data_IF_021757637962
#
_entry.id   IF_021757637962
#
_cell.length_a   1.000
_cell.length_b   1.000
_cell.length_c   1.000
_cell.angle_alpha   90.00
_cell.angle_beta   90.00
_cell.angle_gamma   90.00
#
_symmetry.space_group_name_H-M   'P 1'
#
loop_
_entity.id
_entity.type
_entity.pdbx_description
1 polymer ?
#
# COMPACT_ATOMS: atom_id res chain seq x y z
N UNK A 1 -38.82 -28.15 27.18
CA UNK A 1 -37.31 -27.96 27.10
C UNK A 1 -36.15 -28.09 26.06
N UNK A 2 -36.51 -27.00 25.15
CA UNK A 2 -35.68 -26.59 24.14
C UNK A 2 -34.32 -26.87 24.78
N UNK A 3 -33.91 -28.07 23.99
CA UNK A 3 -32.29 -27.91 23.83
C UNK A 3 -31.52 -27.18 23.19
N UNK A 4 -31.20 -26.54 24.32
CA UNK A 4 -29.83 -25.28 23.34
C UNK A 4 -28.78 -25.44 22.49
N UNK A 5 -29.37 -25.35 21.23
CA UNK A 5 -28.50 -25.52 20.08
C UNK A 5 -27.21 -24.49 20.20
N UNK A 6 -26.26 -24.46 21.06
CA UNK A 6 -24.63 -23.63 21.29
C UNK A 6 -24.46 -22.73 20.10
N UNK A 7 -24.17 -21.86 19.80
CA UNK A 7 -24.32 -21.04 18.77
C UNK A 7 -22.54 -21.26 18.47
N UNK A 8 -21.98 -21.42 17.46
CA UNK A 8 -20.54 -21.68 16.88
C UNK A 8 -20.25 -20.40 17.76
N UNK A 9 -18.88 -20.80 18.47
CA UNK A 9 -18.61 -19.76 18.91
C UNK A 9 -17.81 -18.34 17.77
N UNK A 10 -17.27 -19.14 16.39
CA UNK A 10 -16.99 -18.00 16.04
C UNK A 10 -18.05 -17.31 14.83
N UNK A 11 -19.41 -17.93 14.59
CA UNK A 11 -20.58 -16.79 14.23
C UNK A 11 -21.20 -15.67 15.41
N UNK A 12 -20.76 -16.20 16.66
CA UNK A 12 -21.59 -15.41 17.79
C UNK A 12 -20.19 -14.27 18.14
N UNK A 13 -19.34 -14.35 17.30
CA UNK A 13 -18.61 -13.18 17.42
C UNK A 13 -18.63 -12.52 15.90
N UNK A 14 -18.85 -12.89 14.89
CA UNK A 14 -18.98 -12.83 13.60
C UNK A 14 -20.32 -11.73 13.79
N UNK A 15 -21.25 -12.46 14.53
CA UNK A 15 -22.51 -11.15 14.73
C UNK A 15 -22.23 -10.36 15.69
N UNK A 16 -21.72 -10.81 16.74
CA UNK A 16 -21.40 -9.00 17.47
C UNK A 16 -20.45 -8.17 16.97
N UNK A 17 -19.75 -8.40 16.01
CA UNK A 17 -19.33 -7.99 15.42
C UNK A 17 -19.68 -6.92 14.20
N UNK A 18 -20.41 -7.26 13.27
CA UNK A 18 -22.40 -7.22 12.87
C UNK A 18 -22.39 -5.80 13.55
N UNK A 19 -23.27 -6.54 14.44
CA UNK A 19 -23.87 -5.91 15.53
C UNK A 19 -23.33 -4.11 15.75
N UNK A 20 -22.07 -4.14 16.28
CA UNK A 20 -21.35 -3.05 16.67
C UNK A 20 -20.85 -2.28 15.43
N UNK A 21 -21.06 -2.88 13.90
CA UNK A 21 -20.69 -2.23 13.37
C UNK A 21 -22.21 -1.53 12.67
N UNK A 22 -23.33 -2.12 12.46
CA UNK A 22 -24.67 -1.54 12.65
C UNK A 22 -24.85 -0.42 13.21
N UNK A 23 -24.61 -0.88 14.96
CA UNK A 23 -24.93 0.18 15.92
C UNK A 23 -24.06 1.75 15.77
N UNK A 24 -22.64 1.51 15.49
CA UNK A 24 -22.19 2.65 14.95
C UNK A 24 -22.56 3.83 13.41
N UNK A 25 -22.72 2.74 12.62
CA UNK A 25 -23.64 3.39 11.45
C UNK A 25 -24.62 3.93 11.03
N UNK A 26 -25.76 3.52 12.12
CA UNK A 26 -27.02 4.02 12.80
C UNK A 26 -26.53 5.11 13.62
N UNK A 27 -25.58 5.57 14.35
CA UNK A 27 -25.23 6.59 15.42
C UNK A 27 -24.68 7.62 14.14
N UNK A 28 -23.81 7.63 12.97
CA UNK A 28 -23.37 8.35 12.67
C UNK A 28 -24.60 8.70 11.14
N UNK A 29 -25.56 7.97 10.80
CA UNK A 29 -26.48 8.55 10.29
C UNK A 29 -26.96 9.72 10.93
N UNK A 30 -27.48 9.56 12.06
CA UNK A 30 -28.15 10.73 12.87
C UNK A 30 -27.51 12.40 12.56
N UNK A 31 -25.87 11.91 11.84
CA UNK A 31 -25.56 13.32 11.96
C UNK A 31 -26.02 13.88 10.10
N UNK A 32 -26.30 13.31 9.49
CA UNK A 32 -26.66 13.62 8.13
C UNK A 32 -27.99 13.52 8.15
N UNK A 33 -28.84 12.98 8.30
CA UNK A 33 -30.60 12.69 8.98
C UNK A 33 -30.92 13.88 10.05
N UNK A 34 -31.75 14.69 9.74
CA UNK A 34 -32.19 15.54 10.70
C UNK A 34 -33.46 15.19 11.21
N UNK A 35 -33.63 14.15 10.36
CA UNK A 35 -35.18 13.36 10.84
C UNK A 35 -34.67 11.84 12.02
N UNK A 36 -33.98 11.71 12.01
CA UNK A 36 -33.31 10.62 12.86
C UNK A 36 -33.23 10.48 14.14
N UNK A 37 -34.37 10.14 15.45
CA UNK A 37 -33.66 10.54 16.74
C UNK A 37 -33.15 9.10 17.19
N UNK A 38 -31.92 9.41 17.46
CA UNK A 38 -31.37 8.19 17.65
C UNK A 38 -30.19 8.59 19.23
N UNK A 39 -30.74 8.21 19.91
CA UNK A 39 -29.73 8.20 20.94
C UNK A 39 -28.30 8.32 21.84
N UNK A 40 -27.94 7.04 20.30
CA UNK A 40 -26.48 6.80 20.59
C UNK A 40 -25.47 8.15 19.41
N UNK A 41 -26.70 8.76 18.60
CA UNK A 41 -26.21 9.80 17.72
C UNK A 41 -25.56 11.30 19.02
N UNK A 42 -26.82 11.08 19.91
CA UNK A 42 -27.16 11.88 21.22
C UNK A 42 -25.58 12.17 21.12
N UNK A 43 -25.54 10.91 22.29
CA UNK A 43 -24.51 10.78 23.31
C UNK A 43 -22.92 10.76 22.44
N UNK A 44 -22.68 10.68 21.30
CA UNK A 44 -21.46 10.58 19.92
C UNK A 44 -21.63 12.20 19.49
N UNK A 45 -22.63 12.87 19.77
CA UNK A 45 -22.48 14.45 19.18
C UNK A 45 -22.38 15.11 20.48
N UNK A 46 -22.63 14.68 21.57
CA UNK A 46 -22.07 15.80 23.24
C UNK A 46 -20.38 15.39 22.92
N UNK A 47 -20.38 13.97 23.16
CA UNK A 47 -19.34 13.48 23.13
C UNK A 47 -17.64 14.09 22.58
N UNK A 48 -18.49 14.34 20.87
CA UNK A 48 -17.42 14.24 20.22
C UNK A 48 -16.87 16.32 20.35
N UNK A 49 -17.47 16.47 21.15
CA UNK A 49 -17.15 18.54 21.48
C UNK A 49 -15.51 18.33 21.96
N UNK A 50 -15.39 17.33 22.63
CA UNK A 50 -14.14 17.64 23.23
C UNK A 50 -12.86 17.07 22.10
N UNK A 51 -13.40 16.89 20.82
CA UNK A 51 -12.27 16.58 19.48
C UNK A 51 -12.58 17.99 19.02
N UNK A 52 -13.03 18.49 19.10
CA UNK A 52 -13.35 20.18 18.28
C UNK A 52 -12.06 20.95 18.33
N UNK A 53 -11.32 21.41 17.24
CA UNK A 53 -10.33 22.40 17.04
C UNK A 53 -10.90 23.66 17.62
N UNK A 54 -10.12 23.58 18.84
CA UNK A 54 -9.84 24.96 20.00
C UNK A 54 -11.40 24.67 20.48
N UNK A 55 -11.43 23.67 21.31
CA UNK A 55 -12.41 23.37 22.07
C UNK A 55 -11.51 23.91 23.27
N UNK A 56 -11.62 24.60 24.18
CA UNK A 56 -11.36 24.95 25.34
C UNK A 56 -11.44 23.91 27.04
N UNK A 57 -12.01 22.85 26.64
CA UNK A 57 -11.87 21.67 28.01
C UNK A 57 -12.91 22.75 29.24
N UNK A 58 -13.37 23.64 29.44
CA UNK A 58 -13.65 24.38 30.51
C UNK A 58 -15.83 24.27 30.42
N UNK A 59 -15.92 23.57 30.21
CA UNK A 59 -17.39 23.12 30.09
C UNK A 59 -17.74 21.75 30.22
N UNK A 60 -18.78 21.06 31.31
CA UNK A 60 -19.33 19.88 31.37
C UNK A 60 -20.47 20.26 30.99
N UNK A 61 -21.05 18.74 30.60
CA UNK A 61 -22.58 18.87 29.77
C UNK A 61 -23.08 17.48 30.10
N UNK A 62 -24.19 17.23 30.59
CA UNK A 62 -24.64 16.41 30.78
C UNK A 62 -26.08 15.83 30.40
N UNK A 63 -26.03 15.10 29.47
CA UNK A 63 -27.98 14.34 28.49
C UNK A 63 -28.43 13.64 29.65
N UNK A 64 -29.56 13.96 29.79
CA UNK A 64 -30.65 13.10 30.93
C UNK A 64 -31.35 12.77 30.46
N UNK A 65 -32.38 11.25 30.65
CA UNK A 65 -33.63 10.94 30.25
C UNK A 65 -34.72 11.56 31.36
N UNK A 66 -35.66 12.25 30.35
CA UNK A 66 -37.19 12.23 30.99
C UNK A 66 -37.30 13.39 32.35
N UNK A 67 -36.54 13.16 33.24
CA UNK A 67 -36.01 14.32 34.24
C UNK A 67 -34.35 14.63 34.69
N UNK A 68 -34.32 15.47 35.27
CA UNK A 68 -33.14 16.17 36.04
C UNK A 68 -32.14 14.92 36.78
N UNK A 69 -33.33 14.21 37.66
CA UNK A 69 -32.26 12.82 37.87
C UNK A 69 -32.68 11.93 37.33
N UNK A 70 -33.29 11.34 36.24
CA UNK A 70 -33.45 10.69 35.36
C UNK A 70 -31.83 10.24 34.75
N UNK A 71 -31.96 9.00 33.84
CA UNK A 71 -30.93 8.05 33.65
C UNK A 71 -30.04 8.99 32.54
N UNK A 72 -28.61 9.19 32.85
CA UNK A 72 -27.40 9.49 31.88
C UNK A 72 -28.14 8.90 30.26
N UNK A 73 -27.94 9.42 29.67
CA UNK A 73 -27.65 9.21 28.16
C UNK A 73 -26.22 9.35 27.70
N UNK A 74 -25.86 10.37 28.37
CA UNK A 74 -24.28 10.92 27.67
C UNK A 74 -23.96 12.02 28.57
N UNK A 75 -22.34 11.41 29.03
CA UNK A 75 -21.73 13.44 29.46
C UNK A 75 -20.94 13.35 28.61
N UNK A 76 -20.95 14.79 28.65
CA UNK A 76 -19.25 15.43 28.32
C UNK A 76 -18.89 16.01 29.95
N UNK A 77 -17.36 15.31 30.44
CA UNK A 77 -17.24 15.70 31.78
C UNK A 77 -15.97 16.66 31.17
N UNK A 78 -15.72 17.74 31.93
CA UNK A 78 -14.22 18.92 32.03
C UNK A 78 -13.29 18.19 32.87
N UNK A 79 -12.11 18.87 32.75
CA UNK A 79 -10.95 18.06 33.54
C UNK A 79 -10.61 19.53 34.20
N UNK A 80 -11.27 20.76 33.74
CA UNK A 80 -11.27 22.20 34.90
C UNK A 80 -12.07 21.96 36.03
N UNK A 81 -11.33 21.79 37.11
CA UNK A 81 -12.50 22.00 38.00
C UNK A 81 -13.08 23.55 38.57
N UNK A 82 -12.81 24.75 37.16
CA UNK A 82 -13.84 25.92 37.19
C UNK A 82 -14.55 25.50 36.05
N UNK A 83 -15.08 24.52 35.62
CA UNK A 83 -15.68 24.38 34.48
C UNK A 83 -17.43 24.54 34.71
N UNK A 84 -17.82 25.31 33.83
CA UNK A 84 -19.59 25.26 33.83
C UNK A 84 -20.02 23.95 33.39
N UNK A 85 -20.66 23.67 34.55
CA UNK A 85 -21.78 22.90 34.35
C UNK A 85 -23.25 23.14 33.72
N UNK A 86 -23.73 22.14 32.67
CA UNK A 86 -24.77 22.54 32.25
C UNK A 86 -25.77 20.87 32.08
N UNK A 87 -26.76 21.14 32.24
CA UNK A 87 -27.52 19.70 32.02
C UNK A 87 -28.87 19.77 30.99
N UNK A 88 -28.70 18.76 30.09
CA UNK A 88 -29.77 18.71 29.10
C UNK A 88 -30.98 17.33 28.98
N UNK A 89 -32.03 18.07 29.85
CA UNK A 89 -33.10 16.91 29.70
C UNK A 89 -33.42 16.59 28.40
N UNK A 90 -33.51 15.12 28.05
CA UNK A 90 -34.53 14.77 27.07
C UNK A 90 -36.03 14.19 27.65
N UNK A 91 -36.84 15.44 26.70
CA UNK A 91 -38.49 14.88 27.53
C UNK A 91 -39.32 14.19 25.96
N UNK A 92 -40.56 13.93 26.31
CA UNK A 92 -40.94 13.27 24.58
C UNK A 92 -41.30 14.49 24.08
N UNK A 93 -41.28 15.70 24.06
CA UNK A 93 -41.59 16.72 23.51
C UNK A 93 -40.16 17.32 23.07
N UNK A 94 -39.37 17.02 23.31
CA UNK A 94 -38.04 18.19 23.17
C UNK A 94 -36.76 17.63 23.80
N UNK A 95 -35.83 19.02 23.80
CA UNK A 95 -34.58 19.02 25.01
C UNK A 95 -34.63 20.50 25.84
N UNK A 96 -34.96 20.24 26.50
CA UNK A 96 -34.91 21.18 27.41
C UNK A 96 -33.13 21.58 28.52
N UNK A 97 -32.61 22.72 28.35
CA UNK A 97 -31.50 23.14 28.58
C UNK A 97 -31.51 23.55 30.36
N UNK A 98 -30.61 23.36 31.44
CA UNK A 98 -31.04 23.54 32.75
C UNK A 98 -29.43 23.66 32.52
N UNK A 99 -28.97 24.27 33.99
CA UNK A 99 -27.72 24.89 34.78
C UNK A 99 -27.69 23.17 35.99
N UNK A 100 -26.27 24.10 36.48
CA UNK A 100 -26.40 23.17 37.25
C UNK A 100 -27.13 23.16 38.77
N UNK A 101 -27.84 24.44 39.11
CA UNK A 101 -28.77 24.43 40.12
C UNK A 101 -30.46 24.64 39.52
N UNK A 102 -30.11 23.68 38.80
CA UNK A 102 -32.35 22.94 37.99
C UNK A 102 -32.70 24.05 37.30
N UNK A 103 -32.01 25.19 37.08
CA UNK A 103 -32.64 26.50 36.55
C UNK A 103 -32.69 26.56 35.03
N UNK A 104 -34.22 26.83 34.20
CA UNK A 104 -33.89 26.72 32.61
C UNK A 104 -33.46 27.94 32.05
N UNK A 105 -32.58 27.25 31.09
CA UNK A 105 -31.54 28.10 30.79
C UNK A 105 -32.47 28.65 29.20
N UNK A 106 -33.12 28.54 28.95
CA UNK A 106 -34.05 28.42 27.39
C UNK A 106 -34.95 28.05 27.21
N UNK A 107 -36.02 28.40 26.04
CA UNK A 107 -36.75 27.18 25.45
C UNK A 107 -36.66 25.82 25.05
N UNK A 108 -37.40 25.11 25.16
CA UNK A 108 -37.40 23.62 24.67
C UNK A 108 -37.12 23.58 23.50
N UNK A 109 -36.40 22.89 22.75
CA UNK A 109 -36.07 22.81 21.42
C UNK A 109 -36.44 21.50 21.03
N UNK A 110 -37.42 21.13 19.91
CA UNK A 110 -37.45 19.78 19.58
C UNK A 110 -36.35 18.74 18.96
N UNK A 111 -35.19 20.00 18.68
CA UNK A 111 -34.24 19.11 18.09
C UNK A 111 -32.77 18.85 19.10
N UNK A 112 -31.81 17.68 19.22
CA UNK A 112 -30.94 17.78 20.02
C UNK A 112 -29.73 18.65 19.58
N UNK A 113 -29.57 18.99 18.37
CA UNK A 113 -28.62 19.65 17.86
C UNK A 113 -28.72 20.66 17.91
N UNK A 114 -30.05 21.91 18.21
CA UNK A 114 -30.22 23.07 18.40
C UNK A 114 -30.10 23.02 19.38
N UNK A 115 -30.87 22.37 20.33
CA UNK A 115 -30.79 22.37 22.15
C UNK A 115 -29.42 22.44 22.59
N UNK A 116 -28.57 21.82 21.77
CA UNK A 116 -26.55 21.88 21.99
C UNK A 116 -26.24 23.25 21.81
N UNK A 117 -27.04 23.72 20.76
CA UNK A 117 -26.10 25.10 20.45
C UNK A 117 -26.48 25.90 21.39
N UNK A 118 -27.46 25.86 21.78
CA UNK A 118 -28.32 27.16 23.06
C UNK A 118 -27.50 26.73 24.31
N UNK A 119 -26.92 25.54 24.86
CA UNK A 119 -26.26 25.62 25.56
C UNK A 119 -24.92 26.09 25.67
N UNK A 120 -23.97 25.94 24.52
CA UNK A 120 -23.08 26.72 23.65
C UNK A 120 -22.79 28.04 24.45
N UNK A 121 -22.28 28.42 24.94
CA UNK A 121 -22.11 30.40 25.13
C UNK A 121 -21.27 30.78 23.75
N UNK A 122 -21.40 32.11 23.58
CA UNK A 122 -20.66 32.63 22.49
C UNK A 122 -19.22 32.29 22.16
N UNK A 123 -18.63 32.77 23.71
CA UNK A 123 -17.18 32.53 23.77
C UNK A 123 -16.85 31.26 22.90
N UNK A 124 -17.04 29.90 23.29
CA UNK A 124 -17.03 28.87 23.30
C UNK A 124 -17.10 28.47 21.33
N UNK A 125 -18.50 29.01 21.35
CA UNK A 125 -18.76 29.25 19.35
C UNK A 125 -17.81 29.68 18.82
N UNK A 126 -17.09 30.93 18.89
CA UNK A 126 -16.49 31.25 18.51
C UNK A 126 -14.67 30.90 18.68
N UNK A 127 -14.59 30.05 19.62
CA UNK A 127 -13.48 29.68 19.37
C UNK A 127 -13.15 28.47 19.17
N UNK A 128 -14.28 27.45 18.59
CA UNK A 128 -14.55 26.14 17.95
C UNK A 128 -14.91 26.77 16.43
N UNK A 129 -14.64 28.12 15.76
CA UNK A 129 -14.88 28.43 14.55
C UNK A 129 -16.64 28.34 14.04
N UNK A 130 -17.68 28.29 15.12
CA UNK A 130 -18.56 28.69 15.07
C UNK A 130 -19.57 29.89 14.86
N UNK A 131 -19.95 30.46 14.27
CA UNK A 131 -20.83 31.53 13.83
C UNK A 131 -21.70 32.10 14.86
N UNK A 132 -21.92 33.23 15.23
CA UNK A 132 -22.73 33.26 16.70
C UNK A 132 -24.34 33.38 16.08
N UNK A 133 -24.68 33.35 14.80
CA UNK A 133 -25.96 32.88 14.00
C UNK A 133 -26.13 31.42 13.72
N UNK A 134 -25.32 30.92 14.14
CA UNK A 134 -24.71 29.26 13.33
C UNK A 134 -26.51 28.22 13.67
N UNK A 135 -26.55 27.89 12.72
CA UNK A 135 -27.28 26.56 12.69
C UNK A 135 -27.08 25.83 13.29
N UNK A 136 -28.01 24.85 13.46
CA UNK A 136 -28.41 23.37 13.79
C UNK A 136 -27.55 22.56 12.89
N UNK A 137 -27.44 22.97 11.88
CA UNK A 137 -26.87 21.83 10.51
C UNK A 137 -25.48 22.36 10.49
N UNK A 138 -25.30 23.30 10.90
CA UNK A 138 -23.14 23.73 10.59
C UNK A 138 -22.86 23.01 12.12
N UNK A 139 -23.49 22.93 13.06
CA UNK A 139 -22.38 21.79 14.02
C UNK A 139 -22.70 20.75 13.73
N UNK A 140 -23.89 20.21 13.03
CA UNK A 140 -24.40 18.72 12.73
C UNK A 140 -23.32 18.26 11.76
N UNK A 141 -22.64 18.82 10.79
CA UNK A 141 -22.03 18.19 9.48
C UNK A 141 -20.67 19.05 10.02
N UNK A 142 -20.19 19.50 11.42
CA UNK A 142 -18.65 19.75 11.59
C UNK A 142 -18.48 18.34 12.50
N UNK A 143 -19.41 18.01 13.33
CA UNK A 143 -19.28 16.74 14.19
C UNK A 143 -19.35 15.67 13.33
N UNK A 144 -20.70 15.56 12.23
CA UNK A 144 -20.31 14.50 11.36
C UNK A 144 -19.21 14.20 10.77
N UNK A 145 -18.64 14.73 10.17
CA UNK A 145 -17.06 15.20 9.98
C UNK A 145 -15.86 14.35 10.69
N UNK A 146 -16.02 15.03 11.40
CA UNK A 146 -14.85 14.14 12.70
C UNK A 146 -15.28 12.55 13.01
N UNK A 147 -16.61 13.05 13.25
CA UNK A 147 -17.24 11.07 13.48
C UNK A 147 -17.20 10.33 12.38
N UNK A 148 -16.67 10.82 10.97
CA UNK A 148 -16.74 9.58 10.00
C UNK A 148 -15.37 9.60 9.97
N UNK A 149 -14.20 10.50 10.07
CA UNK A 149 -12.80 10.16 10.41
C UNK A 149 -12.34 9.31 11.56
N UNK A 150 -13.16 9.84 12.41
CA UNK A 150 -12.48 9.23 13.88
C UNK A 150 -13.86 7.62 14.64
N UNK A 151 -13.52 7.08 13.74
CA UNK A 151 -14.96 5.91 14.23
C UNK A 151 -14.28 5.72 15.22
N UNK A 152 -13.29 5.23 16.14
CA UNK A 152 -12.71 4.49 16.67
C UNK A 152 -13.15 5.15 18.56
N UNK A 153 -13.17 6.67 18.36
CA UNK A 153 -13.65 7.63 19.25
C UNK A 153 -15.03 7.44 19.56
N UNK A 154 -15.74 7.26 18.43
CA UNK A 154 -17.27 6.90 18.07
C UNK A 154 -17.77 6.01 18.99
N UNK A 155 -16.90 4.95 19.06
CA UNK A 155 -16.81 3.70 19.84
C UNK A 155 -16.42 4.07 20.75
N UNK A 156 -15.28 4.53 21.50
CA UNK A 156 -15.34 5.06 23.04
C UNK A 156 -16.21 5.76 23.75
N UNK A 157 -16.79 6.39 22.90
CA UNK A 157 -17.73 7.64 23.48
C UNK A 157 -19.21 6.27 23.57
N UNK A 158 -19.81 5.95 22.92
CA UNK A 158 -20.88 4.87 23.07
C UNK A 158 -20.09 3.22 23.64
N UNK A 159 -19.15 3.17 24.31
CA UNK A 159 -18.81 2.34 25.35
C UNK A 159 -18.46 1.01 24.90
N UNK A 160 -18.52 0.93 23.67
CA UNK A 160 -18.40 -0.21 22.81
C UNK A 160 -17.11 -1.24 23.21
N UNK A 161 -17.92 -2.56 23.32
CA UNK A 161 -16.48 -3.34 23.40
C UNK A 161 -15.54 -3.12 22.52
N UNK A 162 -13.89 -2.71 22.78
CA UNK A 162 -12.74 -3.06 21.96
C UNK A 162 -12.92 -4.30 21.30
N UNK A 163 -13.33 -4.67 19.55
CA UNK A 163 -13.32 -5.79 19.33
C UNK A 163 -11.58 -6.12 19.46
N UNK A 164 -11.52 -7.25 20.60
CA UNK A 164 -9.97 -7.32 20.43
C UNK A 164 -9.33 -7.89 18.58
N UNK A 165 -8.48 -7.38 18.27
CA UNK A 165 -8.24 -8.19 16.67
C UNK A 165 -7.74 -9.66 16.95
N UNK A 166 -8.64 -10.90 17.46
CA UNK A 166 -8.53 -12.18 17.28
C UNK A 166 -7.38 -12.51 16.19
N UNK A 167 -6.30 -13.32 15.89
CA UNK A 167 -5.40 -13.91 15.30
C UNK A 167 -6.34 -14.48 14.87
N UNK A 168 -7.03 -14.44 13.61
CA UNK A 168 -7.85 -15.44 12.84
C UNK A 168 -6.83 -16.11 12.20
N UNK A 169 -6.81 -17.72 12.82
CA UNK A 169 -6.09 -18.71 12.55
C UNK A 169 -5.99 -18.63 10.62
N UNK A 170 -5.49 -18.79 9.81
CA UNK A 170 -5.52 -19.61 8.40
C UNK A 170 -6.55 -20.58 8.33
N UNK A 171 -7.55 -20.39 7.57
CA UNK A 171 -9.17 -21.24 7.60
C UNK A 171 -8.54 -21.74 6.27
N UNK A 172 -9.52 -23.34 6.43
CA UNK A 172 -9.32 -23.95 4.83
C UNK A 172 -10.56 -23.38 3.98
N UNK A 173 -10.21 -22.47 3.41
CA UNK A 173 -11.63 -22.19 2.57
C UNK A 173 -12.43 -23.28 1.73
N UNK A 174 -13.53 -22.74 1.12
CA UNK A 174 -13.85 -24.08 0.75
C UNK A 174 -13.84 -24.78 -0.95
N UNK A 175 -12.89 -24.08 -0.96
CA UNK A 175 -11.93 -24.22 -2.57
C UNK A 175 -10.53 -25.40 -1.90
N UNK A 176 -10.23 -25.34 -0.96
CA UNK A 176 -9.20 -26.32 -0.33
C UNK A 176 -8.22 -25.33 0.18
N UNK A 177 -7.94 -23.68 -0.04
CA UNK A 177 -6.97 -22.88 0.13
C UNK A 177 -6.98 -22.87 1.41
N UNK A 178 -5.63 -23.10 2.25
CA UNK A 178 -5.48 -21.96 3.47
C UNK A 178 -4.70 -20.59 2.97
N UNK A 179 -5.91 -19.94 4.22
CA UNK A 179 -5.94 -18.21 3.77
C UNK A 179 -6.75 -17.66 4.55
N UNK A 180 -6.80 -16.52 4.65
CA UNK A 180 -7.63 -15.55 4.88
C UNK A 180 -8.66 -14.57 4.11
N UNK A 181 -10.08 -14.90 4.42
CA UNK A 181 -11.04 -13.92 3.95
C UNK A 181 -10.53 -12.51 4.05
N UNK A 182 -10.62 -12.20 2.42
CA UNK A 182 -10.06 -10.78 2.32
C UNK A 182 -10.91 -9.34 3.02
N UNK A 183 -10.43 -9.37 4.52
CA UNK A 183 -10.48 -8.15 4.49
C UNK A 183 -8.93 -7.08 4.71
N UNK A 184 -8.89 -6.67 4.07
CA UNK A 184 -7.52 -5.60 3.96
C UNK A 184 -7.09 -4.74 5.40
N UNK A 185 -7.79 -5.45 6.71
CA UNK A 185 -7.73 -4.65 7.68
C UNK A 185 -6.80 -5.37 8.34
N UNK A 186 -6.41 -6.59 8.77
CA UNK A 186 -5.06 -7.25 8.63
C UNK A 186 -3.64 -6.75 8.17
N UNK A 187 -3.76 -6.38 6.73
CA UNK A 187 -2.99 -5.87 5.52
C UNK A 187 -2.06 -4.42 7.06
N UNK A 188 -2.78 -3.79 7.47
CA UNK A 188 -2.28 -2.69 8.17
C UNK A 188 -1.53 -3.38 9.17
N UNK A 189 -1.83 -3.86 10.01
CA UNK A 189 -1.78 -4.63 11.53
C UNK A 189 -0.37 -5.37 11.44
N UNK A 190 -0.37 -6.15 10.18
CA UNK A 190 1.17 -7.14 10.00
C UNK A 190 2.67 -6.32 9.57
N UNK A 191 1.80 -5.15 8.72
CA UNK A 191 2.72 -4.02 8.23
C UNK A 191 3.22 -3.30 9.49
N UNK A 192 2.66 -3.21 10.26
CA UNK A 192 3.20 -2.27 11.81
C UNK A 192 3.94 -3.24 12.79
N UNK A 193 3.73 -5.05 12.45
CA UNK A 193 4.45 -5.63 13.79
C UNK A 193 5.61 -5.88 12.97
N UNK A 194 6.32 -5.55 12.20
CA UNK A 194 7.71 -5.98 11.74
C UNK A 194 7.49 -7.22 10.97
N UNK A 195 6.28 -7.88 11.67
CA UNK A 195 6.21 -9.48 10.91
C UNK A 195 5.65 -9.30 9.37
N UNK A 196 6.72 -8.77 7.80
CA UNK A 196 6.84 -9.19 7.08
C UNK A 196 6.33 -10.06 7.07
N UNK A 197 4.96 -10.37 5.76
CA UNK A 197 4.54 -11.52 5.67
C UNK A 197 5.15 -12.55 4.53
N UNK A 198 6.04 -11.93 3.93
CA UNK A 198 7.57 -12.12 3.07
C UNK A 198 8.71 -12.83 3.73
N UNK A 199 8.44 -13.13 5.08
CA UNK A 199 9.59 -13.82 5.76
C UNK A 199 9.33 -15.49 5.82
N UNK A 200 7.46 -15.52 5.87
CA UNK A 200 7.43 -16.90 6.76
C UNK A 200 6.40 -17.40 4.95
N UNK A 201 6.21 -17.00 3.80
CA UNK A 201 5.28 -17.55 2.70
C UNK A 201 6.45 -17.32 1.36
N UNK A 202 7.27 -18.04 0.61
CA UNK A 202 7.48 -17.99 -0.39
C UNK A 202 6.77 -17.29 -1.93
N UNK A 203 6.00 -17.29 -1.70
CA UNK A 203 4.75 -16.98 -2.37
C UNK A 203 4.80 -15.10 -2.52
N UNK A 204 4.62 -15.15 -1.31
CA UNK A 204 4.91 -13.57 -0.54
C UNK A 204 5.57 -12.66 -0.97
N UNK A 205 6.63 -13.70 -0.95
CA UNK A 205 8.21 -13.30 -1.04
C UNK A 205 8.66 -12.96 -2.39
N UNK A 206 7.44 -13.55 -3.54
CA UNK A 206 8.07 -13.81 -5.06
C UNK A 206 7.23 -12.51 -5.67
N UNK A 207 6.08 -12.42 -4.80
CA UNK A 207 4.89 -11.61 -5.42
C UNK A 207 5.91 -10.17 -4.84
N UNK A 208 6.26 -9.55 -3.57
CA UNK A 208 6.89 -8.43 -3.30
C UNK A 208 8.53 -8.35 -4.28
N UNK A 209 9.05 -9.08 -4.97
CA UNK A 209 9.79 -9.12 -5.80
C UNK A 209 9.30 -8.18 -7.32
N UNK A 210 8.34 -9.45 -8.02
CA UNK A 210 7.66 -9.29 -8.95
C UNK A 210 6.18 -8.55 -8.90
N UNK A 211 5.67 -7.84 -8.77
CA UNK A 211 4.58 -7.53 -8.68
C UNK A 211 3.50 -7.59 -9.33
N UNK A 212 3.56 -7.92 -10.89
CA UNK A 212 3.16 -8.20 -12.34
C UNK A 212 2.50 -9.44 -11.99
N UNK A 213 3.37 -10.49 -11.24
CA UNK A 213 3.25 -12.10 -11.37
C UNK A 213 1.79 -12.05 -11.30
N UNK A 214 1.23 -13.39 -12.26
CA UNK A 214 -0.09 -13.65 -11.90
C UNK A 214 0.17 -15.21 -10.96
N UNK A 215 -0.99 -15.54 -10.08
CA UNK A 215 -0.08 -16.91 -9.23
C UNK A 215 -0.20 -17.97 -9.63
N UNK A 216 -0.59 -18.44 -10.92
CA UNK A 216 0.06 -19.05 -11.63
C UNK A 216 1.81 -19.21 -11.99
N UNK A 217 2.03 -18.06 -12.31
CA UNK A 217 3.44 -17.59 -12.51
C UNK A 217 4.56 -17.39 -11.40
N UNK A 218 3.88 -17.12 -10.09
CA UNK A 218 4.42 -17.40 -8.67
C UNK A 218 4.93 -18.85 -8.98
N UNK A 219 3.71 -19.82 -8.96
CA UNK A 219 4.09 -21.47 -8.96
C UNK A 219 4.88 -21.64 -9.68
N UNK A 220 4.41 -21.45 -10.71
CA UNK A 220 5.75 -21.99 -11.62
C UNK A 220 7.28 -21.49 -11.13
N UNK A 221 7.50 -20.46 -10.89
CA UNK A 221 8.85 -19.55 -10.58
C UNK A 221 9.45 -19.97 -9.42
N UNK A 222 8.13 -20.78 -8.43
CA UNK A 222 9.25 -21.05 -7.52
C UNK A 222 9.26 -22.90 -7.71
N UNK A 223 8.49 -23.47 -8.52
CA UNK A 223 8.52 -24.38 -9.03
C UNK A 223 9.87 -24.89 -9.86
N UNK A 224 10.39 -24.21 -10.50
CA UNK A 224 11.63 -23.93 -11.46
C UNK A 224 12.79 -23.64 -10.06
N UNK A 225 12.65 -22.90 -9.46
CA UNK A 225 13.51 -22.33 -8.17
C UNK A 225 13.97 -23.84 -7.52
N UNK A 226 12.67 -24.83 -7.04
CA UNK A 226 12.97 -26.22 -6.19
C UNK A 226 13.31 -26.86 -6.64
N UNK A 227 13.21 -26.45 -8.51
CA UNK A 227 14.19 -28.15 -9.21
C UNK A 227 15.59 -27.70 -9.25
N UNK A 228 15.99 -26.31 -9.16
CA UNK A 228 17.44 -26.14 -9.06
C UNK A 228 18.00 -26.91 -7.63
N UNK A 229 17.14 -27.03 -6.44
CA UNK A 229 17.80 -28.12 -5.67
C UNK A 229 18.09 -29.28 -5.66
N UNK A 230 19.31 -29.59 -5.88
CA UNK A 230 20.08 -30.92 -5.58
C UNK A 230 20.20 -31.92 -4.10
N UNK A 231 19.95 -31.36 -3.04
CA UNK A 231 19.83 -31.61 -1.66
C UNK A 231 19.04 -32.63 -0.78
N UNK A 232 18.88 -32.57 -0.13
CA UNK A 232 17.86 -33.56 0.91
C UNK A 232 16.72 -32.40 0.85
N UNK A 233 15.36 -33.47 0.91
CA UNK A 233 13.95 -32.20 1.09
C UNK A 233 13.96 -31.64 1.95
N UNK A 234 14.46 -31.89 3.47
CA UNK A 234 14.46 -31.49 4.31
C UNK A 234 15.19 -29.75 4.59
N UNK A 235 15.95 -29.42 3.34
CA UNK A 235 16.54 -28.62 3.56
C UNK A 235 16.12 -27.83 2.38
N UNK A 236 14.99 -27.69 1.32
CA UNK A 236 14.42 -26.97 0.17
C UNK A 236 13.97 -25.83 1.05
N UNK A 237 13.27 -25.49 2.43
CA UNK A 237 12.47 -24.47 2.45
C UNK A 237 13.66 -23.67 2.82
N UNK A 238 14.63 -23.75 3.33
CA UNK A 238 15.90 -23.34 3.47
C UNK A 238 16.88 -22.73 2.09
N UNK A 239 16.90 -23.58 1.42
CA UNK A 239 17.51 -23.06 0.25
C UNK A 239 16.74 -21.90 -0.73
N UNK A 240 15.18 -22.46 -0.67
CA UNK A 240 14.33 -21.49 -1.72
C UNK A 240 14.66 -19.90 -0.63
N UNK A 241 14.01 -19.87 0.59
CA UNK A 241 14.38 -18.42 1.50
C UNK A 241 15.79 -18.29 1.33
N UNK A 242 16.90 -18.73 1.14
CA UNK A 242 18.32 -17.90 0.96
C UNK A 242 18.55 -17.57 -0.56
N UNK A 243 17.63 -18.53 -1.58
CA UNK A 243 17.52 -17.69 -3.20
C UNK A 243 17.04 -16.82 -3.33
N UNK A 244 15.44 -16.55 -2.46
CA UNK A 244 14.81 -15.53 -2.45
C UNK A 244 15.37 -14.01 -1.91
N UNK A 245 16.40 -14.34 -1.33
CA UNK A 245 17.08 -13.22 0.12
C UNK A 245 17.99 -12.88 -1.19
N UNK A 246 18.92 -13.61 -1.75
CA UNK A 246 20.15 -13.21 -2.59
C UNK A 246 19.31 -12.27 -3.48
N UNK A 247 18.26 -12.79 -4.39
CA UNK A 247 17.59 -12.45 -5.52
C UNK A 247 16.70 -10.76 -4.96
N UNK A 248 16.56 -10.52 -3.44
CA UNK A 248 16.29 -8.98 -2.65
C UNK A 248 17.77 -8.54 -2.85
N UNK A 249 18.64 -9.13 -2.17
CA UNK A 249 19.70 -8.12 -1.78
C UNK A 249 20.49 -7.68 -3.30
N UNK A 250 20.42 -8.43 -4.67
CA UNK A 250 20.71 -8.33 -5.69
C UNK A 250 19.85 -6.98 -6.22
N UNK A 251 18.45 -6.74 -5.90
CA UNK A 251 17.61 -5.88 -6.58
C UNK A 251 18.42 -4.31 -5.84
N UNK A 252 18.49 -5.20 -4.54
CA UNK A 252 18.70 -3.64 -3.75
C UNK A 252 19.97 -2.98 -4.00
N UNK A 253 20.90 -4.14 -4.06
CA UNK A 253 22.54 -3.36 -4.66
C UNK A 253 21.91 -2.55 -6.22
N UNK A 254 21.76 -3.22 -6.89
CA UNK A 254 21.15 -2.54 -8.27
C UNK A 254 20.16 -1.46 -8.26
N UNK A 255 19.72 -1.26 -7.56
CA UNK A 255 19.08 0.60 -7.21
C UNK A 255 20.14 1.04 -6.67
N UNK A 256 20.88 0.95 -5.64
CA UNK A 256 21.65 1.45 -4.86
C UNK A 256 22.86 2.02 -5.93
N UNK A 257 23.29 1.26 -6.70
CA UNK A 257 24.08 1.46 -8.28
C UNK A 257 23.71 2.29 -9.10
N UNK A 258 22.41 2.41 -9.45
CA UNK A 258 21.63 2.69 -10.73
C UNK A 258 21.81 4.54 -9.69
N UNK A 259 21.03 4.16 -8.50
CA UNK A 259 20.65 5.88 -7.98
C UNK A 259 21.86 6.41 -7.60
N UNK A 260 23.53 6.08 -7.43
CA UNK A 260 24.44 6.60 -7.15
C UNK A 260 25.13 7.22 -8.60
N UNK A 261 24.97 6.57 -9.52
CA UNK A 261 24.95 6.96 -11.19
C UNK A 261 24.10 8.33 -11.79
N UNK A 262 22.81 7.99 -11.26
CA UNK A 262 22.28 9.60 -11.41
C UNK A 262 22.73 10.63 -10.97
N UNK A 263 23.06 10.44 -9.38
CA UNK A 263 23.46 11.60 -8.68
C UNK A 263 24.98 11.73 -8.64
N UNK A 264 25.69 11.38 -9.33
CA UNK A 264 26.94 11.68 -9.87
C UNK A 264 27.19 12.74 -11.16
N UNK A 265 25.70 12.97 -11.71
CA UNK A 265 25.67 13.99 -12.78
C UNK A 265 24.86 14.74 -12.82
N UNK A 266 24.85 15.90 -11.40
CA UNK A 266 23.59 16.67 -10.92
C UNK A 266 23.05 17.41 -12.30
N UNK A 267 24.12 17.60 -12.75
CA UNK A 267 23.85 19.11 -13.93
C UNK A 267 23.92 19.12 -15.04
N UNK A 268 24.17 17.70 -15.61
CA UNK A 268 24.32 16.93 -16.82
C UNK A 268 23.22 16.47 -17.94
N UNK A 269 23.03 17.58 -19.24
CA UNK A 269 22.18 17.13 -20.23
C UNK A 269 21.37 15.27 -20.18
N UNK A 270 22.38 14.29 -19.61
CA UNK A 270 22.87 13.12 -19.41
C UNK A 270 21.73 12.47 -18.62
N UNK A 271 21.18 13.43 -17.18
CA UNK A 271 20.60 12.93 -16.16
C UNK A 271 19.16 12.56 -16.19
N UNK A 272 18.40 13.03 -17.22
CA UNK A 272 17.30 12.83 -17.43
C UNK A 272 17.21 11.53 -18.46
N UNK A 273 18.36 10.85 -19.56
CA UNK A 273 18.39 9.59 -19.76
C UNK A 273 18.81 8.58 -18.80
N UNK A 274 19.96 9.18 -18.49
CA UNK A 274 20.05 7.87 -17.08
C UNK A 274 18.88 7.73 -16.33
N UNK A 275 18.10 8.86 -15.73
CA UNK A 275 16.72 8.38 -14.99
C UNK A 275 16.04 7.69 -15.62
N UNK A 276 15.84 7.45 -16.97
CA UNK A 276 14.79 7.26 -18.07
C UNK A 276 15.54 5.21 -18.25
N UNK A 277 17.09 5.04 -18.35
CA UNK A 277 17.56 3.70 -18.71
C UNK A 277 17.37 3.30 -17.23
N UNK A 278 18.02 3.76 -16.23
CA UNK A 278 17.63 3.18 -14.95
C UNK A 278 16.39 2.71 -14.67
N UNK A 279 15.29 2.97 -14.58
CA UNK A 279 14.10 3.24 -14.50
C UNK A 279 13.84 1.84 -15.46
N UNK A 280 14.44 1.49 -16.61
CA UNK A 280 13.67 0.60 -17.88
C UNK A 280 14.84 -0.58 -17.35
N UNK A 281 15.99 -0.37 -16.54
CA UNK A 281 17.32 -1.38 -16.18
C UNK A 281 16.31 -2.25 -15.00
N UNK A 282 15.80 -1.39 -13.92
CA UNK A 282 15.27 -1.65 -13.00
C UNK A 282 13.67 -2.49 -12.82
N UNK A 283 13.14 -1.68 -13.52
CA UNK A 283 11.99 -2.54 -14.30
C UNK A 283 11.97 -4.13 -14.88
N UNK A 284 13.01 -4.10 -16.03
CA UNK A 284 13.30 -5.18 -16.39
C UNK A 284 13.82 -6.56 -15.33
N UNK A 285 14.56 -5.96 -14.57
CA UNK A 285 15.12 -6.62 -13.36
C UNK A 285 13.34 -7.06 -12.58
N UNK A 286 12.81 -6.52 -12.49
CA UNK A 286 11.97 -6.67 -11.89
C UNK A 286 10.80 -7.87 -12.67
N UNK A 287 11.11 -7.79 -13.96
CA UNK A 287 10.31 -8.56 -14.57
C UNK A 287 8.77 -7.51 -15.36
N UNK A 288 9.04 -6.43 -15.30
CA UNK A 288 8.21 -5.10 -15.25
C UNK A 288 8.19 -4.82 -16.91
N UNK A 289 8.23 -5.09 -18.05
CA UNK A 289 8.03 -4.69 -19.42
C UNK A 289 7.78 -5.90 -20.78
N UNK A 290 8.13 -5.18 -21.62
CA UNK A 290 7.73 -6.34 -22.92
C UNK A 290 8.26 -7.43 -23.01
N UNK A 291 7.54 -8.20 -23.32
CA UNK A 291 8.15 -9.92 -23.47
C UNK A 291 8.92 -9.82 -24.66
N UNK A 292 9.81 -10.65 -25.09
CA UNK A 292 9.75 -11.15 -26.75
C UNK A 292 9.31 -12.52 -26.40
N UNK A 293 8.73 -12.78 -27.99
CA UNK A 293 7.90 -13.72 -28.52
C UNK A 293 8.34 -14.76 -29.69
N UNK A 294 8.48 -15.42 -29.84
CA UNK A 294 8.75 -16.20 -30.98
C UNK A 294 7.37 -15.45 -32.15
N UNK A 295 7.80 -15.61 -33.72
CA UNK A 295 7.09 -15.67 -34.43
C UNK A 295 6.24 -16.77 -34.93
N UNK A 296 6.19 -18.19 -33.51
CA UNK A 296 5.27 -18.62 -33.55
C UNK A 296 4.64 -18.50 -32.03
N UNK A 297 4.63 -17.25 -31.64
CA UNK A 297 3.83 -17.12 -30.32
C UNK A 297 4.76 -17.43 -29.23
N UNK A 298 5.77 -18.36 -28.80
CA UNK A 298 6.00 -18.46 -27.82
C UNK A 298 6.84 -17.93 -27.52
N UNK A 299 6.89 -17.80 -26.03
CA UNK A 299 7.77 -16.80 -25.09
C UNK A 299 9.37 -17.08 -25.08
N UNK A 300 10.09 -16.15 -25.12
CA UNK A 300 11.55 -16.29 -25.84
C UNK A 300 12.26 -15.59 -24.05
N UNK A 301 11.34 -14.64 -24.15
CA UNK A 301 12.07 -13.97 -22.62
C UNK A 301 11.72 -12.36 -22.12
N UNK A 302 12.53 -11.65 -21.75
CA UNK A 302 11.68 -9.94 -21.47
C UNK A 302 13.09 -9.48 -22.86
N UNK A 303 12.12 -8.59 -22.54
CA UNK A 303 12.87 -7.20 -23.79
C UNK A 303 13.35 -6.21 -22.86
N UNK A 304 14.59 -5.67 -22.92
CA UNK A 304 15.10 -4.96 -22.51
C UNK A 304 15.09 -3.54 -23.66
N UNK A 305 14.95 -2.51 -23.94
CA UNK A 305 14.71 -1.12 -24.74
C UNK A 305 15.51 -0.44 -24.07
N UNK A 306 16.46 0.27 -24.77
CA UNK A 306 17.15 1.53 -23.99
C UNK A 306 17.52 2.38 -25.39
N UNK A 307 17.29 2.38 -26.61
CA UNK A 307 17.59 3.02 -27.67
C UNK A 307 17.54 4.46 -27.29
N UNK A 308 18.14 5.39 -27.90
CA UNK A 308 18.06 7.01 -27.86
C UNK A 308 18.40 7.35 -27.00
N UNK A 309 19.00 5.96 -25.76
CA UNK A 309 19.40 6.45 -24.48
C UNK A 309 20.63 6.95 -24.41
N UNK A 310 21.45 8.63 -24.99
CA UNK A 310 22.13 8.88 -24.46
C UNK A 310 22.86 8.85 -23.29
N UNK A 311 23.40 8.03 -22.46
CA UNK A 311 23.88 7.91 -21.01
C UNK A 311 24.96 8.09 -20.29
N UNK A 312 26.08 8.05 -21.59
CA UNK A 312 27.71 8.32 -21.37
C UNK A 312 28.17 7.05 -20.66
N UNK A 313 28.99 6.74 -20.13
CA UNK A 313 29.35 5.30 -19.19
C UNK A 313 28.25 5.00 -18.12
N UNK A 314 28.05 3.77 -18.54
CA UNK A 314 27.25 3.07 -18.04
C UNK A 314 27.86 2.49 -16.75
N UNK A 315 27.47 2.07 -15.24
CA UNK A 315 27.83 1.76 -14.14
C UNK A 315 28.29 0.47 -14.58
N UNK A 316 29.15 0.01 -13.45
CA UNK A 316 29.35 -1.66 -13.46
C UNK A 316 28.07 -2.54 -12.37
N UNK A 317 27.38 -2.76 -13.03
CA UNK A 317 25.64 -3.73 -12.78
C UNK A 317 26.37 -5.15 -12.59
N UNK A 318 25.82 -5.32 -11.26
CA UNK A 318 26.70 -6.86 -10.73
C UNK A 318 24.98 -7.90 -10.82
N UNK A 319 23.91 -7.11 -10.97
CA UNK A 319 22.72 -8.24 -11.28
C UNK A 319 22.50 -8.94 -12.60
N UNK A 320 22.31 -10.00 -12.17
CA UNK A 320 21.96 -11.25 -13.55
C UNK A 320 20.75 -10.59 -14.07
N UNK A 321 20.80 -10.77 -15.40
CA UNK A 321 19.81 -10.29 -16.48
C UNK A 321 19.63 -11.48 -17.31
N UNK A 322 19.63 -12.84 -17.12
CA UNK A 322 19.64 -14.23 -17.59
C UNK A 322 18.33 -14.81 -17.85
N UNK A 323 16.92 -13.75 -17.50
CA UNK A 323 15.85 -13.55 -17.96
C UNK A 323 15.69 -13.00 -19.24
N UNK A 324 16.52 -12.13 -19.74
CA UNK A 324 16.18 -11.01 -20.92
C UNK A 324 16.71 -12.14 -22.28
N UNK A 325 15.74 -11.98 -23.25
CA UNK A 325 16.16 -12.52 -24.83
C UNK A 325 16.00 -11.21 -25.52
N UNK A 326 16.18 -10.09 -25.35
CA UNK A 326 16.34 -9.11 -26.35
C UNK A 326 16.88 -7.81 -25.38
N UNK A 327 17.61 -7.39 -26.17
CA UNK A 327 18.65 -6.24 -26.14
C UNK A 327 18.65 -4.80 -26.99
N UNK A 328 17.65 -4.02 -26.80
CA UNK A 328 17.63 -3.01 -27.76
C UNK A 328 18.49 -1.91 -27.05
N UNK A 329 20.02 -1.29 -27.41
CA UNK A 329 20.58 -0.38 -27.35
C UNK A 329 21.62 0.61 -28.45
N UNK A 330 20.42 0.61 -29.39
CA UNK A 330 20.77 1.72 -30.35
C UNK A 330 20.76 2.70 -29.73
N UNK A 331 22.14 3.75 -30.88
CA UNK A 331 22.24 5.26 -30.36
C UNK A 331 22.23 5.60 -29.38
N UNK A 332 23.30 4.46 -28.05
CA UNK A 332 23.01 4.95 -26.84
C UNK A 332 24.77 5.75 -26.92
N UNK A 333 25.64 6.03 -27.79
CA UNK A 333 27.16 6.89 -27.58
C UNK A 333 27.76 6.15 -26.13
N UNK A 334 27.48 4.82 -26.41
CA UNK A 334 28.14 3.91 -25.33
C UNK A 334 29.92 3.73 -25.71
N UNK A 335 30.69 3.97 -24.74
CA UNK A 335 32.01 3.98 -24.46
C UNK A 335 32.79 2.18 -24.60
N UNK A 336 33.67 1.79 -25.59
CA UNK A 336 34.08 0.40 -25.57
C UNK A 336 34.21 -0.10 -23.90
N UNK A 337 34.53 0.71 -23.56
CA UNK A 337 35.19 0.45 -21.84
C UNK A 337 34.66 -0.40 -21.07
N UNK A 338 33.76 -0.12 -21.16
CA UNK A 338 31.71 -0.64 -20.33
C UNK A 338 31.37 -1.82 -20.89
N UNK A 339 31.43 -1.58 -22.41
CA UNK A 339 30.82 -2.58 -23.16
C UNK A 339 30.42 -4.10 -22.58
N UNK A 340 31.58 -4.57 -22.52
CA UNK A 340 32.33 -6.14 -22.13
C UNK A 340 31.60 -6.00 -20.65
N UNK A 341 31.63 -4.90 -19.53
CA UNK A 341 31.25 -5.25 -18.39
C UNK A 341 29.65 -5.25 -17.96
N UNK A 342 29.07 -4.85 -18.77
CA UNK A 342 27.78 -4.73 -18.92
C UNK A 342 26.90 -6.53 -19.65
N UNK A 343 27.90 -6.17 -21.14
CA UNK A 343 26.73 -7.29 -21.77
C UNK A 343 27.20 -8.38 -20.91
N UNK A 344 28.27 -8.58 -20.25
CA UNK A 344 28.77 -10.11 -19.46
C UNK A 344 27.14 -10.70 -18.37
N UNK A 345 26.18 -9.65 -18.40
CA UNK A 345 25.47 -10.00 -17.53
C UNK A 345 24.05 -10.86 -18.10
N UNK A 346 23.76 -10.91 -19.39
CA UNK A 346 23.20 -10.90 -20.04
C UNK A 346 23.59 -12.43 -21.04
N UNK A 347 23.15 -13.53 -20.08
CA UNK A 347 23.69 -14.68 -20.85
C UNK A 347 22.76 -15.68 -21.85
N UNK A 348 20.99 -15.21 -21.73
CA UNK A 348 20.58 -15.83 -22.18
C UNK A 348 19.87 -14.91 -23.61
N UNK A 349 20.47 -14.00 -24.33
CA UNK A 349 20.11 -13.48 -25.34
C UNK A 349 20.22 -13.96 -26.30
N UNK A 350 19.02 -13.75 -27.44
CA UNK A 350 18.67 -14.00 -28.85
C UNK A 350 19.02 -13.22 -29.70
N UNK A 351 18.46 -11.79 -29.38
CA UNK A 351 18.66 -10.52 -30.18
C UNK A 351 19.28 -9.65 -29.27
N UNK A 352 19.88 -9.18 -29.93
CA UNK A 352 21.40 -7.80 -29.83
C UNK A 352 21.34 -6.78 -30.70
N UNK A 353 20.81 -5.46 -30.30
CA UNK A 353 21.23 -4.20 -31.20
C UNK A 353 22.10 -3.21 -30.37
N UNK A 354 23.14 -2.98 -31.20
CA UNK A 354 24.25 -1.95 -30.18
C UNK A 354 24.69 -1.11 -31.85
N UNK A 355 23.27 -1.21 -32.48
CA UNK A 355 23.88 0.05 -34.00
C UNK A 355 23.97 1.08 -33.62
N UNK A 356 24.93 2.47 -34.14
CA UNK A 356 25.42 3.55 -33.64
C UNK A 356 25.67 4.02 -32.33
N UNK A 357 26.66 2.90 -32.13
CA UNK A 357 27.46 3.13 -30.78
C UNK A 357 29.12 3.56 -31.04
N UNK A 358 29.61 3.76 -30.18
CA UNK A 358 31.21 3.95 -30.79
C UNK A 358 32.29 2.65 -30.18
N UNK A 359 31.88 1.54 -30.81
CA UNK A 359 32.39 0.26 -30.36
C UNK A 359 33.47 -0.10 -31.85
N UNK A 360 34.93 0.10 -31.28
CA UNK A 360 36.04 -0.16 -32.27
C UNK A 360 36.20 -1.86 -32.03
N UNK A 361 36.17 -2.49 -31.23
CA UNK A 361 36.03 -3.37 -31.49
C UNK A 361 34.70 -4.52 -30.16
N UNK A 362 34.80 -5.82 -30.82
CA UNK A 362 33.97 -6.31 -30.74
C UNK A 362 34.07 -7.31 -29.41
N UNK A 363 33.13 -6.84 -28.21
CA UNK A 363 33.12 -7.29 -26.89
C UNK A 363 33.62 -8.85 -26.75
N UNK A 364 34.24 -9.59 -25.78
CA UNK A 364 34.05 -10.97 -25.74
C UNK A 364 33.11 -11.72 -25.18
N UNK A 365 32.52 -10.73 -24.46
CA UNK A 365 30.70 -11.05 -23.85
C UNK A 365 30.48 -11.90 -24.75
N UNK A 366 30.29 -10.88 -25.75
CA UNK A 366 29.11 -11.41 -27.02
C UNK A 366 28.94 -13.31 -27.69
N UNK A 367 30.76 -13.64 -27.50
CA UNK A 367 31.18 -14.96 -27.85
C UNK A 367 30.42 -15.92 -27.05
N UNK A 368 30.11 -15.53 -25.43
CA UNK A 368 29.55 -16.30 -24.60
C UNK A 368 27.85 -16.61 -24.61
N UNK A 369 27.55 -16.03 -25.69
CA UNK A 369 26.27 -15.79 -25.89
C UNK A 369 25.33 -16.78 -27.12
N UNK A 370 25.22 -17.78 -26.24
CA UNK A 370 25.52 -18.94 -27.29
C UNK A 370 24.04 -19.48 -27.84
N UNK A 371 22.64 -18.56 -26.94
CA UNK A 371 21.55 -18.78 -27.72
C UNK A 371 21.07 -17.62 -29.04
N UNK A 372 22.18 -16.71 -28.93
CA UNK A 372 21.92 -15.10 -29.93
C UNK A 372 21.67 -15.84 -31.67
N UNK A 373 20.56 -15.22 -31.75
CA UNK A 373 20.31 -15.38 -33.53
C UNK A 373 20.69 -13.88 -34.12
N UNK A 374 20.49 -13.15 -33.54
CA UNK A 374 20.54 -11.80 -34.34
C UNK A 374 21.25 -10.79 -33.54
N UNK A 375 22.36 -10.16 -34.31
CA UNK A 375 22.93 -9.05 -33.76
C UNK A 375 23.36 -8.08 -34.94
N UNK A 376 23.04 -6.81 -34.36
CA UNK A 376 23.34 -5.22 -35.27
C UNK A 376 24.35 -5.11 -34.41
N UNK A 377 25.35 -4.62 -35.31
CA UNK A 377 26.36 -3.83 -34.80
C UNK A 377 26.61 -2.60 -35.88
N UNK A 378 25.36 -2.05 -36.67
CA UNK A 378 25.47 -1.38 -37.53
C UNK A 378 25.67 0.29 -37.59
N UNK A 379 26.51 1.03 -37.89
CA UNK A 379 27.53 2.31 -37.30
C UNK A 379 27.96 2.15 -36.10
N UNK A 380 29.34 1.19 -36.47
CA UNK A 380 30.10 1.36 -35.14
C UNK A 380 31.53 1.33 -36.18
N UNK A 381 32.40 2.12 -35.67
CA UNK A 381 34.21 2.34 -35.83
C UNK A 381 34.61 0.64 -35.66
N UNK A 382 34.30 0.00 -36.33
CA UNK A 382 34.31 -1.63 -35.49
C UNK A 382 36.10 -2.16 -36.54
N UNK A 383 36.97 -2.48 -36.06
CA UNK A 383 38.33 -3.01 -36.51
C UNK A 383 37.78 -4.37 -36.41
N UNK A 384 37.61 -4.99 -37.63
CA UNK A 384 37.44 -6.35 -37.95
C UNK A 384 38.96 -6.87 -37.79
N UNK A 385 39.28 -7.62 -36.58
CA UNK A 385 40.84 -8.58 -36.20
C UNK A 385 40.14 -10.20 -36.37
N UNK A 386 41.48 -10.85 -36.46
CA UNK A 386 41.30 -12.36 -36.12
C UNK A 386 40.71 -12.89 -34.44
N UNK A 387 40.71 -11.77 -33.76
CA UNK A 387 39.86 -12.12 -31.96
C UNK A 387 38.45 -12.02 -32.66
N UNK A 388 37.82 -10.65 -33.03
CA UNK A 388 36.61 -10.35 -33.50
C UNK A 388 35.99 -11.88 -34.26
N UNK A 389 36.70 -12.13 -35.35
CA UNK A 389 36.33 -13.09 -35.63
C UNK A 389 36.00 -14.82 -34.84
N UNK A 390 37.29 -14.83 -34.33
CA UNK A 390 37.15 -16.20 -32.50
C UNK A 390 35.92 -16.23 -32.15
N UNK A 391 35.64 -14.81 -31.53
CA UNK A 391 34.29 -14.21 -30.46
C UNK A 391 32.52 -14.86 -31.82
N UNK A 392 33.04 -14.52 -32.87
CA UNK A 392 31.76 -15.11 -33.78
C UNK A 392 31.62 -16.16 -34.08
N UNK A 393 32.69 -16.95 -34.43
CA UNK A 393 32.83 -18.53 -34.32
C UNK A 393 32.33 -19.01 -33.56
N UNK A 394 32.10 -18.58 -32.16
CA UNK A 394 30.83 -19.10 -30.97
C UNK A 394 29.90 -19.32 -31.27
N UNK A 395 29.52 -18.28 -31.70
CA UNK A 395 27.84 -18.45 -32.07
C UNK A 395 27.42 -19.14 -33.64
N UNK A 396 27.07 -20.04 -33.16
CA UNK A 396 26.25 -21.12 -33.81
C UNK A 396 24.61 -20.76 -34.62
N UNK A 397 24.32 -20.05 -34.64
CA UNK A 397 23.18 -19.59 -34.56
C UNK A 397 22.94 -18.39 -35.24
N UNK A 398 24.20 -17.32 -35.76
CA UNK A 398 23.91 -16.54 -35.91
C UNK A 398 23.01 -15.87 -37.21
N UNK A 399 22.09 -15.60 -37.05
CA UNK A 399 21.65 -14.52 -38.63
C UNK A 399 22.15 -12.88 -38.98
N UNK A 400 22.65 -12.80 -39.95
CA UNK A 400 23.50 -11.50 -40.37
C UNK A 400 22.35 -10.44 -40.55
N UNK A 401 21.50 -9.51 -40.23
CA UNK A 401 21.04 -8.65 -41.41
C UNK A 401 21.66 -7.48 -41.31
N UNK A 402 21.79 -7.76 -42.96
CA UNK A 402 22.36 -6.21 -43.27
C UNK A 402 22.10 -4.74 -43.14
#
# INVERSE_FOLDING_TARGET
MTSGKRIPLELAEHAREYQQQLRINRALEGFYRSSTDNPDTQAAGLGLLQYLPGWGGDRSIDLLKDTLEGDEIGSLASEKATAVHRILVRTEEGFEPFNHLGESLGARNPRFFGSLLSVLPDDVRLTINLPLNAQEQQLRSLLGGIASERRDRVMSILHMQPIKPGIKWPHRLPDGRIGYPLSGRLRGFFRRLGIGSSSHSPELAVKSLYPDFSADQVAIFLDELRAEHTGSAGQLPHFVKQRLRGLRDELRNLQTTLDEWITETPFSVLRTSREVAARRIHGCWRRLGNHSISLQGEFLGYSLDLDNLRVGVIPEITASFGHVAELKAWNMQLPQSHMDAFLKNFTNLRSLNLGFNELQALPESIGRMTRLTELSLRNNPLGWTEASNAILQNLRRLEVHA
#
